data_IF_786568406383
#
_entry.id   IF_786568406383
#
_cell.length_a   1.000
_cell.length_b   1.000
_cell.length_c   1.000
_cell.angle_alpha   90.00
_cell.angle_beta   90.00
_cell.angle_gamma   90.00
#
_symmetry.space_group_name_H-M   'P 1'
#
loop_
_entity.id
_entity.type
_entity.pdbx_description
1 polymer ?
#
# COMPACT_ATOMS: atom_id res chain seq x y z
N UNK A 1 -23.20 11.79 19.89
CA UNK A 1 -22.98 11.74 18.20
C UNK A 1 -21.24 11.26 18.00
N UNK A 2 -21.00 9.99 17.30
CA UNK A 2 -19.26 9.85 17.52
C UNK A 2 -18.60 8.61 17.60
N UNK A 3 -19.29 7.15 16.46
CA UNK A 3 -18.69 6.33 16.13
C UNK A 3 -18.87 5.84 14.45
N UNK A 4 -20.12 6.10 14.17
CA UNK A 4 -20.76 5.67 12.81
C UNK A 4 -20.18 6.53 12.18
N UNK A 5 -19.94 8.09 12.25
CA UNK A 5 -19.60 9.29 11.25
C UNK A 5 -17.97 9.36 10.43
N UNK A 6 -17.28 8.52 11.66
CA UNK A 6 -15.58 8.23 11.25
C UNK A 6 -15.75 7.02 10.50
N UNK A 7 -16.31 5.80 10.09
CA UNK A 7 -16.62 4.93 9.02
C UNK A 7 -17.08 5.31 8.01
N UNK A 8 -18.12 6.61 8.10
CA UNK A 8 -18.68 7.00 6.47
C UNK A 8 -17.68 7.94 5.88
N UNK A 9 -16.68 8.17 6.67
CA UNK A 9 -15.25 8.64 6.16
C UNK A 9 -14.20 8.44 5.62
N UNK A 10 -14.14 7.00 5.15
CA UNK A 10 -13.23 6.06 4.41
C UNK A 10 -14.49 5.78 3.25
N UNK A 11 -15.61 4.84 3.65
CA UNK A 11 -15.94 5.08 2.16
C UNK A 11 -17.01 5.62 1.29
N UNK A 12 -16.88 6.98 2.01
CA UNK A 12 -17.28 8.02 1.31
C UNK A 12 -16.50 8.98 0.71
N UNK A 13 -15.29 8.91 1.33
CA UNK A 13 -14.04 9.42 1.15
C UNK A 13 -13.39 8.70 -0.96
N UNK A 14 -13.51 7.98 -0.83
CA UNK A 14 -13.34 7.39 -2.45
C UNK A 14 -14.33 7.84 -3.33
N UNK A 15 -15.53 8.00 -3.37
CA UNK A 15 -16.35 8.63 -4.39
C UNK A 15 -16.57 9.81 -4.29
N UNK A 16 -16.33 10.84 -3.17
CA UNK A 16 -16.17 12.01 -3.12
C UNK A 16 -14.56 12.07 -3.92
N UNK A 17 -13.41 11.75 -3.73
CA UNK A 17 -12.01 12.27 -4.13
C UNK A 17 -12.64 12.32 -5.58
N UNK A 18 -13.10 10.62 -5.85
CA UNK A 18 -12.85 10.52 -7.76
C UNK A 18 -14.08 12.03 -8.17
N UNK A 19 -14.94 12.40 -8.02
CA UNK A 19 -15.79 13.65 -8.43
C UNK A 19 -14.94 15.06 -8.31
N UNK A 20 -14.28 15.29 -7.11
CA UNK A 20 -13.57 16.66 -6.77
C UNK A 20 -12.30 16.62 -7.32
N UNK A 21 -11.47 15.97 -7.64
CA UNK A 21 -10.34 15.88 -8.79
C UNK A 21 -10.48 16.09 -10.32
N UNK A 22 -9.95 16.99 -11.02
CA UNK A 22 -9.91 17.18 -12.44
C UNK A 22 -8.58 15.69 -12.54
N UNK A 23 -7.97 15.70 -11.99
CA UNK A 23 -6.57 14.57 -12.69
C UNK A 23 -7.43 13.59 -12.93
N UNK A 24 -6.73 12.87 -14.36
CA UNK A 24 -7.53 11.61 -14.93
C UNK A 24 -6.73 10.21 -13.87
N UNK A 25 -4.75 10.65 -13.71
CA UNK A 25 -4.19 10.23 -13.03
C UNK A 25 -4.72 9.79 -11.28
N UNK A 26 -5.12 10.73 -10.93
CA UNK A 26 -6.12 10.45 -9.51
C UNK A 26 -6.86 9.88 -9.42
N UNK A 27 -7.73 9.91 -10.78
CA UNK A 27 -9.09 9.30 -10.66
C UNK A 27 -9.26 8.13 -10.81
N UNK A 28 -8.13 7.38 -11.85
CA UNK A 28 -7.14 6.18 -12.17
C UNK A 28 -6.91 5.59 -10.70
N UNK A 29 -6.10 6.29 -9.64
CA UNK A 29 -5.77 5.91 -8.69
C UNK A 29 -6.62 5.40 -8.03
N UNK A 30 -7.95 6.34 -7.77
CA UNK A 30 -8.86 6.09 -6.92
C UNK A 30 -9.64 4.69 -7.19
N UNK A 31 -9.72 4.52 -8.21
CA UNK A 31 -10.74 3.17 -8.96
C UNK A 31 -9.51 1.99 -8.51
N UNK A 32 -8.19 2.14 -8.99
CA UNK A 32 -7.37 1.24 -8.54
C UNK A 32 -7.02 0.96 -6.98
N UNK A 33 -6.75 1.69 -6.34
CA UNK A 33 -6.56 1.71 -4.85
C UNK A 33 -8.08 1.11 -4.03
N UNK A 34 -9.02 1.38 -4.46
CA UNK A 34 -10.25 1.01 -4.09
C UNK A 34 -10.39 -0.58 -4.54
N UNK A 35 -10.11 -0.94 -5.61
CA UNK A 35 -10.07 -2.55 -5.98
C UNK A 35 -8.87 -2.97 -4.97
N UNK A 36 -8.03 -2.50 -5.06
CA UNK A 36 -6.83 -3.06 -4.26
C UNK A 36 -7.09 -3.14 -2.73
N UNK A 37 -7.50 -2.08 -2.25
CA UNK A 37 -7.90 -1.94 -0.87
C UNK A 37 -8.84 -3.02 -0.58
N UNK A 38 -10.22 -3.57 -1.45
CA UNK A 38 -11.25 -4.44 -1.02
C UNK A 38 -10.33 -6.24 -1.39
N UNK A 39 -9.60 -6.08 -2.05
CA UNK A 39 -9.25 -7.43 -2.28
C UNK A 39 -8.28 -7.48 -1.03
N UNK A 40 -7.16 -6.71 -1.17
CA UNK A 40 -6.33 -6.91 0.64
C UNK A 40 -7.37 -6.74 1.62
N UNK A 41 -8.16 -5.80 2.32
CA UNK A 41 -9.00 -6.31 3.04
C UNK A 41 -9.96 -7.28 3.41
N UNK A 42 -10.38 -8.47 2.01
CA UNK A 42 -10.79 -9.67 2.03
C UNK A 42 -9.76 -10.89 2.20
N UNK A 43 -8.39 -10.31 1.74
CA UNK A 43 -7.40 -11.62 2.00
C UNK A 43 -6.96 -11.50 3.62
N UNK A 44 -6.93 -10.03 4.00
CA UNK A 44 -6.92 -10.10 5.34
C UNK A 44 -8.29 -10.67 6.81
N UNK A 45 -9.16 -11.09 6.03
CA UNK A 45 -10.56 -11.16 6.49
C UNK A 45 -9.89 -12.82 6.17
N UNK A 46 -10.05 -13.37 4.90
CA UNK A 46 -9.23 -14.94 4.52
C UNK A 46 -8.49 -15.74 5.72
N UNK A 47 -7.31 -14.63 5.91
CA UNK A 47 -6.66 -15.31 6.55
C UNK A 47 -6.47 -14.83 8.07
N UNK A 48 -7.66 -14.25 8.63
CA UNK A 48 -8.08 -14.17 9.93
C UNK A 48 -8.79 -15.69 10.52
N UNK A 49 -9.80 -15.77 9.46
CA UNK A 49 -10.78 -17.08 9.00
C UNK A 49 -9.45 -18.42 9.76
N UNK A 50 -8.81 -18.69 8.37
CA UNK A 50 -7.90 -19.64 8.09
C UNK A 50 -6.97 -19.37 9.57
N UNK A 51 -6.68 -18.47 10.43
CA UNK A 51 -5.76 -18.51 11.76
C UNK A 51 -6.72 -19.05 12.78
N UNK A 52 -8.08 -18.90 12.85
CA UNK A 52 -9.30 -19.09 13.75
C UNK A 52 -9.77 -20.87 13.11
N UNK A 53 -9.21 -21.14 12.22
CA UNK A 53 -9.74 -22.61 11.61
C UNK A 53 -8.28 -23.07 12.44
N UNK A 54 -7.28 -23.14 12.20
CA UNK A 54 -6.18 -23.39 12.76
C UNK A 54 -5.77 -23.67 14.52
N UNK A 55 -6.70 -22.40 14.92
CA UNK A 55 -6.69 -22.50 16.22
C UNK A 55 -7.51 -23.81 16.96
N UNK A 56 -8.39 -24.48 16.17
CA UNK A 56 -9.12 -25.12 16.86
C UNK A 56 -8.84 -26.14 17.41
N UNK A 57 -7.50 -27.09 16.53
CA UNK A 57 -6.87 -28.12 16.80
C UNK A 57 -5.37 -27.96 17.65
N UNK A 58 -5.08 -26.61 18.54
CA UNK A 58 -4.20 -26.59 18.99
C UNK A 58 -4.23 -26.16 20.69
N UNK A 59 -3.38 -26.81 21.49
CA UNK A 59 -3.66 -26.48 22.72
C UNK A 59 -2.34 -25.33 23.21
N UNK A 60 -3.28 -24.18 23.77
CA UNK A 60 -2.87 -22.52 23.99
C UNK A 60 -1.62 -23.01 25.02
N UNK A 61 -0.87 -21.75 23.98
CA UNK A 61 0.30 -21.07 25.00
C UNK A 61 1.04 -20.08 24.11
N UNK A 62 1.68 -20.25 22.96
CA UNK A 62 2.60 -19.31 22.54
C UNK A 62 2.10 -18.39 21.14
N UNK A 63 0.52 -18.60 20.51
CA UNK A 63 0.12 -17.99 19.37
C UNK A 63 -0.37 -16.86 19.03
N UNK A 64 -0.61 -15.77 20.30
CA UNK A 64 -1.08 -14.67 20.58
C UNK A 64 -0.31 -13.62 20.02
N UNK A 65 1.09 -13.48 19.91
CA UNK A 65 2.10 -12.18 19.79
C UNK A 65 2.38 -12.55 18.64
N UNK A 66 2.27 -13.39 17.77
CA UNK A 66 2.19 -13.61 16.11
C UNK A 66 1.16 -13.32 15.47
N UNK A 67 0.35 -13.68 16.05
CA UNK A 67 -1.35 -13.67 15.27
C UNK A 67 -1.82 -11.87 15.38
N UNK A 68 -0.89 -11.18 16.19
CA UNK A 68 -1.72 -9.87 16.33
C UNK A 68 -0.61 -8.75 14.87
N UNK A 69 0.36 -9.80 14.95
CA UNK A 69 1.40 -8.84 13.86
C UNK A 69 1.17 -9.04 12.31
N UNK A 70 0.32 -9.92 11.96
CA UNK A 70 0.02 -9.92 10.65
C UNK A 70 -1.28 -9.14 10.71
N UNK A 71 -1.71 -7.92 11.63
CA UNK A 71 -2.76 -6.54 11.47
C UNK A 71 -2.06 -5.56 11.32
N UNK A 72 -0.93 -5.71 12.05
CA UNK A 72 -0.15 -4.45 12.22
C UNK A 72 0.77 -4.66 10.82
N UNK A 73 1.38 -5.39 10.18
CA UNK A 73 1.79 -5.44 8.64
C UNK A 73 0.55 -5.24 7.76
N UNK A 74 -0.38 -5.66 8.15
CA UNK A 74 -1.59 -5.63 6.94
C UNK A 74 -1.64 -3.94 6.81
N UNK A 75 -1.66 -3.22 8.38
CA UNK A 75 -1.85 -1.60 8.73
C UNK A 75 -1.02 -1.41 7.67
N UNK A 76 0.23 -1.69 8.14
CA UNK A 76 1.59 -0.68 7.47
C UNK A 76 1.17 -1.12 6.08
N UNK A 77 0.94 -1.65 4.91
CA UNK A 77 0.51 -1.92 3.98
C UNK A 77 -0.50 -1.23 3.35
N UNK A 78 -1.94 -1.26 4.01
CA UNK A 78 -2.94 -0.81 4.18
C UNK A 78 -3.07 1.34 3.69
N UNK A 79 -2.29 1.58 4.74
CA UNK A 79 -2.42 2.85 5.10
C UNK A 79 -1.45 3.81 3.84
N UNK A 80 -0.76 3.06 3.77
CA UNK A 80 -0.08 3.94 2.10
C UNK A 80 -0.44 3.74 1.15
N UNK A 81 -1.58 2.98 0.59
CA UNK A 81 -2.24 2.90 -0.18
C UNK A 81 -3.55 3.35 -0.35
N UNK A 82 -3.95 3.56 1.05
CA UNK A 82 -5.28 4.52 0.93
C UNK A 82 -5.15 6.14 0.88
N UNK A 83 -4.22 6.30 1.92
CA UNK A 83 -3.36 7.59 2.65
C UNK A 83 -3.36 8.71 1.23
N UNK A 84 -3.22 8.60 -0.25
CA UNK A 84 -3.27 9.41 -1.33
C UNK A 84 -4.86 9.51 -1.66
N UNK A 85 -5.76 8.70 -1.71
CA UNK A 85 -7.28 9.31 -1.61
C UNK A 85 -7.34 10.01 -0.88
N UNK A 86 -7.00 9.64 0.61
CA UNK A 86 -7.85 10.67 1.77
C UNK A 86 -7.15 11.54 2.06
N UNK A 87 -5.71 12.06 2.02
CA UNK A 87 -5.34 13.23 1.40
C UNK A 87 -6.19 14.19 0.74
N UNK A 88 -6.16 13.69 -0.49
CA UNK A 88 -6.71 14.50 -1.76
C UNK A 88 -8.40 14.72 -1.32
N UNK A 89 -8.83 14.03 -0.89
CA UNK A 89 -10.28 14.30 -0.56
C UNK A 89 -10.49 15.07 1.08
N UNK A 90 -9.58 14.82 2.18
CA UNK A 90 -9.39 15.89 3.05
C UNK A 90 -8.73 17.53 2.85
N UNK A 91 -8.15 17.21 1.77
CA UNK A 91 -8.21 18.77 1.29
C UNK A 91 -8.98 19.85 0.57
N UNK A 92 -9.76 19.09 0.02
CA UNK A 92 -10.88 19.41 -1.15
C UNK A 92 -11.88 19.67 0.00
N UNK A 93 -12.57 18.81 1.11
CA UNK A 93 -13.17 19.15 2.19
C UNK A 93 -12.68 20.56 2.74
N UNK A 94 -11.68 20.82 3.22
CA UNK A 94 -11.01 21.90 3.49
C UNK A 94 -10.56 23.37 3.17
N UNK A 95 -10.39 22.85 1.47
CA UNK A 95 -10.57 24.11 0.88
C UNK A 95 -9.41 24.01 0.66
N UNK A 96 -8.22 23.32 1.28
CA UNK A 96 -6.56 23.58 1.46
C UNK A 96 -5.90 24.18 0.35
N UNK A 97 -5.41 25.63 0.30
CA UNK A 97 -4.46 25.53 -0.45
C UNK A 97 -3.19 24.70 -1.28
N UNK A 98 -3.12 24.35 -1.94
CA UNK A 98 -2.10 23.35 -2.31
C UNK A 98 -1.43 23.34 -4.24
N UNK A 99 -0.40 23.02 -4.42
CA UNK A 99 0.21 23.27 -5.54
C UNK A 99 -0.64 22.22 -6.88
N UNK A 100 -0.86 22.81 -8.06
CA UNK A 100 -1.59 22.12 -9.02
C UNK A 100 -1.07 20.65 -9.24
N UNK A 101 0.14 20.39 -8.93
CA UNK A 101 0.51 19.06 -8.87
C UNK A 101 -0.11 18.23 -7.96
N UNK A 102 -0.37 18.32 -6.69
CA UNK A 102 -0.90 17.72 -5.85
C UNK A 102 -1.56 16.17 -6.36
N UNK A 103 -2.41 16.78 -6.56
CA UNK A 103 -3.61 15.42 -7.30
C UNK A 103 -2.72 14.44 -8.11
N UNK A 104 -1.66 14.90 -9.03
CA UNK A 104 -1.37 13.67 -9.89
C UNK A 104 -0.30 13.09 -9.25
N UNK A 105 0.47 13.93 -8.69
CA UNK A 105 2.01 13.91 -7.56
C UNK A 105 1.88 12.43 -6.42
N UNK A 106 0.27 12.97 -6.07
CA UNK A 106 0.06 11.75 -5.13
C UNK A 106 -0.38 10.75 -5.48
N UNK A 107 -1.07 10.76 -6.62
CA UNK A 107 -1.19 9.63 -7.78
C UNK A 107 -0.58 8.87 -7.91
N UNK A 108 0.79 9.49 -8.74
CA UNK A 108 2.19 8.98 -9.00
C UNK A 108 2.71 8.11 -7.79
N UNK A 109 2.78 8.86 -7.02
CA UNK A 109 3.62 7.94 -5.41
C UNK A 109 2.43 6.87 -5.03
N UNK A 110 1.36 7.02 -5.01
CA UNK A 110 0.51 5.80 -4.91
C UNK A 110 0.61 4.84 -5.74
N UNK A 111 0.82 4.82 -6.98
CA UNK A 111 0.99 3.92 -8.12
C UNK A 111 2.26 2.85 -7.64
N UNK A 112 3.83 4.29 -7.33
CA UNK A 112 4.97 3.63 -6.67
C UNK A 112 4.63 2.88 -5.62
N UNK A 113 3.92 2.91 -4.90
CA UNK A 113 3.56 2.08 -3.93
C UNK A 113 3.37 0.95 -4.14
N UNK A 114 2.35 1.03 -4.67
CA UNK A 114 1.68 -0.54 -5.35
C UNK A 114 2.72 -0.94 -5.73
N UNK A 115 3.70 -0.54 -7.02
CA UNK A 115 4.59 -1.57 -7.36
C UNK A 115 5.67 -2.17 -6.33
N UNK A 116 5.78 -1.02 -5.17
CA UNK A 116 7.07 -1.15 -4.73
C UNK A 116 6.50 -2.59 -3.48
N UNK A 117 4.98 -2.76 -3.13
CA UNK A 117 4.83 -3.84 -2.40
C UNK A 117 4.57 -5.24 -3.84
N UNK A 118 4.78 -5.16 -4.83
CA UNK A 118 4.97 -6.15 -5.66
C UNK A 118 6.07 -6.88 -6.28
N UNK A 119 7.51 -5.50 -5.89
CA UNK A 119 8.56 -5.58 -6.11
C UNK A 119 9.28 -6.08 -4.20
N UNK A 120 8.70 -6.18 -3.21
CA UNK A 120 9.03 -6.22 -2.11
C UNK A 120 8.40 -7.63 -1.95
N UNK A 121 7.06 -8.15 -2.98
CA UNK A 121 7.38 -9.62 -2.64
C UNK A 121 7.79 -10.06 -4.00
N UNK A 122 8.38 -9.88 -4.54
CA UNK A 122 9.41 -10.62 -5.72
C UNK A 122 10.63 -10.97 -5.00
N UNK A 123 10.99 -9.76 -4.47
CA UNK A 123 12.41 -9.63 -3.33
C UNK A 123 12.33 -10.74 -1.75
N UNK A 124 10.95 -11.01 -1.98
CA UNK A 124 11.00 -11.74 -0.49
C UNK A 124 11.22 -13.25 -0.69
N UNK A 125 11.03 -13.46 -2.58
CA UNK A 125 10.89 -14.84 -2.40
C UNK A 125 12.28 -15.81 -2.46
N UNK A 126 12.07 -16.71 -1.88
CA UNK A 126 13.53 -17.48 -1.66
C UNK A 126 14.34 -18.27 -2.47
N UNK A 127 15.06 -18.70 -2.53
CA UNK A 127 15.90 -19.53 -3.36
C UNK A 127 15.29 -20.82 -3.85
N UNK A 128 14.76 -21.26 -2.39
CA UNK A 128 13.98 -22.56 -3.00
C UNK A 128 12.87 -22.35 -1.91
N UNK A 129 11.37 -23.10 -2.25
CA UNK A 129 10.79 -23.43 -1.71
C UNK A 129 9.30 -24.63 -1.49
N UNK A 130 8.69 -24.77 -0.88
CA UNK A 130 8.05 -25.72 -0.75
C UNK A 130 6.74 -25.26 -1.73
N UNK A 131 6.08 -26.20 -2.79
CA UNK A 131 4.76 -26.64 -2.99
C UNK A 131 4.33 -27.78 -3.71
N UNK A 132 3.36 -27.47 -3.10
CA UNK A 132 2.56 -29.19 -3.19
C UNK A 132 3.54 -30.47 -2.67
N UNK A 133 4.32 -30.19 -1.65
CA UNK A 133 5.22 -31.47 -0.93
C UNK A 133 6.28 -31.25 -1.99
N UNK A 134 6.91 -30.47 -3.08
CA UNK A 134 8.04 -30.77 -3.92
C UNK A 134 8.53 -29.37 -3.39
N UNK A 135 10.21 -29.46 -3.50
CA UNK A 135 10.99 -28.61 -3.17
C UNK A 135 11.49 -27.80 -5.15
N UNK A 136 10.29 -26.59 -4.56
CA UNK A 136 10.95 -25.78 -6.32
C UNK A 136 11.34 -24.77 -6.34
N UNK A 137 12.57 -24.80 -7.14
CA UNK A 137 13.29 -23.12 -7.34
C UNK A 137 12.96 -22.18 -7.39
N UNK A 138 13.00 -20.83 -7.17
CA UNK A 138 12.81 -20.36 -7.22
C UNK A 138 13.02 -19.56 -9.18
N UNK A 139 11.80 -19.18 -10.11
CA UNK A 139 12.57 -19.46 -11.58
C UNK A 139 14.11 -17.96 -11.78
N UNK A 140 14.53 -18.24 -12.41
CA UNK A 140 15.80 -17.53 -12.73
C UNK A 140 15.45 -16.12 -13.19
N UNK A 141 16.11 -15.21 -13.06
CA UNK A 141 15.34 -13.58 -13.87
C UNK A 141 15.37 -13.93 -14.73
N UNK A 142 14.60 -13.70 -16.02
CA UNK A 142 14.12 -13.62 -17.64
C UNK A 142 13.70 -12.26 -18.04
N UNK A 143 13.62 -11.83 -19.66
CA UNK A 143 13.37 -11.03 -20.14
C UNK A 143 13.96 -9.92 -19.81
N UNK A 144 12.93 -8.73 -20.40
CA UNK A 144 13.76 -7.57 -20.56
C UNK A 144 13.75 -6.90 -18.70
N UNK A 145 13.20 -7.53 -18.06
CA UNK A 145 13.46 -7.11 -16.58
C UNK A 145 13.97 -7.83 -16.04
N UNK A 146 14.89 -8.82 -16.41
CA UNK A 146 16.15 -9.69 -15.83
C UNK A 146 17.10 -8.88 -15.21
N UNK A 147 17.65 -7.58 -15.32
CA UNK A 147 18.08 -7.08 -14.01
C UNK A 147 17.43 -6.45 -12.79
N UNK A 148 16.30 -6.43 -12.51
CA UNK A 148 15.77 -5.84 -11.59
C UNK A 148 15.28 -6.75 -10.83
N UNK A 149 14.60 -8.39 -11.56
CA UNK A 149 14.25 -9.24 -10.49
C UNK A 149 16.23 -9.69 -9.82
N UNK A 150 17.18 -9.36 -10.64
CA UNK A 150 18.48 -9.84 -10.42
C UNK A 150 19.10 -9.58 -9.22
N UNK A 151 18.78 -8.10 -8.97
CA UNK A 151 19.08 -6.89 -8.13
C UNK A 151 17.91 -7.49 -6.73
N UNK A 152 16.54 -7.67 -7.15
CA UNK A 152 15.55 -7.90 -6.27
C UNK A 152 16.33 -9.31 -5.43
N UNK A 153 16.73 -10.27 -5.83
CA UNK A 153 16.96 -11.55 -5.36
C UNK A 153 18.19 -11.61 -4.50
N UNK A 154 19.01 -10.47 -5.06
CA UNK A 154 20.34 -10.60 -3.84
C UNK A 154 20.08 -10.07 -2.82
N UNK A 155 18.68 -9.06 -2.34
CA UNK A 155 18.30 -8.78 -1.23
C UNK A 155 17.84 -9.98 -0.73
N UNK A 156 18.27 -9.92 1.14
CA UNK A 156 18.12 -10.63 1.84
C UNK A 156 16.56 -10.73 2.24
N UNK A 157 15.99 -11.75 2.69
CA UNK A 157 14.91 -12.27 2.15
C UNK A 157 13.60 -11.44 3.53
N UNK A 158 15.09 -10.95 4.71
CA UNK A 158 14.21 -10.24 5.96
C UNK A 158 14.73 -8.86 5.64
N UNK A 159 15.22 -8.27 4.63
CA UNK A 159 15.44 -7.08 4.13
C UNK A 159 14.18 -6.36 3.01
N UNK A 160 13.22 -7.77 2.56
CA UNK A 160 12.07 -6.95 1.62
C UNK A 160 11.26 -6.22 2.21
N UNK A 161 11.24 -6.20 3.00
CA UNK A 161 10.27 -4.71 3.38
C UNK A 161 10.76 -3.29 3.25
N UNK A 162 11.66 -3.82 3.25
CA UNK A 162 12.62 -2.22 3.05
C UNK A 162 11.96 -1.25 1.60
N UNK A 163 11.60 -2.64 0.49
CA UNK A 163 11.18 -2.45 -0.71
C UNK A 163 9.51 -1.44 -0.66
N UNK A 164 8.65 -1.73 0.12
CA UNK A 164 7.54 -1.24 0.39
C UNK A 164 7.57 -0.09 1.12
N UNK A 165 8.56 -0.11 2.30
CA UNK A 165 8.89 1.28 2.42
C UNK A 165 9.27 2.39 2.11
N UNK A 166 10.08 2.06 1.47
CA UNK A 166 10.65 3.04 0.18
C UNK A 166 9.50 3.82 -0.47
N UNK A 167 8.19 3.40 -0.64
CA UNK A 167 7.53 3.41 -1.24
C UNK A 167 6.10 4.43 -0.80
N UNK A 168 5.71 3.89 0.41
CA UNK A 168 5.27 4.53 1.86
C UNK A 168 6.17 5.69 2.20
N UNK A 169 6.61 5.92 2.03
CA UNK A 169 7.98 7.28 2.10
C UNK A 169 7.77 8.26 0.95
N UNK A 170 7.58 7.69 -0.18
CA UNK A 170 7.39 8.61 -1.29
C UNK A 170 6.35 9.11 -1.30
N UNK A 171 5.34 8.16 -0.70
CA UNK A 171 3.53 9.24 -0.78
C UNK A 171 3.62 10.20 0.57
N UNK A 172 4.44 9.78 1.58
CA UNK A 172 4.45 10.99 2.38
C UNK A 172 5.86 11.65 1.90
N UNK A 173 6.67 11.83 1.43
CA UNK A 173 7.17 12.88 1.03
C UNK A 173 6.62 13.48 -0.21
N UNK A 174 5.67 13.05 -1.14
CA UNK A 174 5.08 13.46 -2.02
C UNK A 174 4.07 14.58 -1.53
N UNK A 175 3.63 13.88 -0.23
CA UNK A 175 2.43 14.98 0.38
C UNK A 175 2.91 16.34 0.53
N UNK A 176 4.35 16.52 1.42
CA UNK A 176 5.02 17.18 2.17
C UNK A 176 5.31 17.94 1.25
N UNK A 177 5.69 17.35 -0.17
CA UNK A 177 6.39 18.53 -0.69
C UNK A 177 5.43 19.07 -1.84
N UNK A 178 4.11 18.68 -2.49
CA UNK A 178 3.26 19.34 -3.07
C UNK A 178 2.07 20.00 -2.51
N UNK A 179 1.90 19.78 -0.83
CA UNK A 179 1.47 20.07 0.21
C UNK A 179 1.88 21.44 0.69
N UNK A 180 3.57 21.55 0.62
CA UNK A 180 4.03 22.94 0.88
C UNK A 180 3.55 24.20 -0.13
N UNK A 181 3.23 25.07 0.24
CA UNK A 181 3.36 26.30 -0.57
C UNK A 181 4.17 27.02 -0.46
N UNK A 182 4.99 26.26 -1.62
CA UNK A 182 5.92 27.25 -2.43
C UNK A 182 5.28 28.41 -3.34
N UNK A 183 4.55 29.70 -3.86
CA UNK A 183 5.01 30.71 -3.08
C UNK A 183 6.88 31.25 -3.46
N UNK A 184 7.27 29.97 -4.55
CA UNK A 184 8.67 30.43 -5.03
C UNK A 184 8.34 30.57 -6.44
N UNK A 185 7.37 31.84 -6.98
CA UNK A 185 7.71 31.65 -8.55
C UNK A 185 8.15 33.30 -8.30
N UNK A 186 8.07 33.89 -7.16
CA UNK A 186 8.24 35.41 -6.79
C UNK A 186 10.14 35.55 -6.53
N UNK A 187 10.59 34.71 -6.84
CA UNK A 187 12.07 35.49 -6.71
C UNK A 187 12.85 35.58 -8.80
N UNK A 188 12.96 36.33 -8.72
CA UNK A 188 14.14 36.57 -10.03
C UNK A 188 13.04 36.64 -11.67
#
# INVERSE_FOLDING_TARGET
MGRFDSYSGLLTAFPYAFRQSDSRLFRSYVVVSGVLGALFAFLMAGALFVLIGNTAGARGGSLTLSRTFYVVVGLFVFIPLVAPVLLVARRHRRETPVGERYDPGLAAAGYLFVLSVYLGVVASMPPTFETNGEVVARPPPSGLFAPVVELLYELPAVASPVVPLVGAVAVYAAHRRFGSKHGNSERA
#
